data_IF_963028712770
#
_entry.id   IF_963028712770
#
_cell.length_a   1.000
_cell.length_b   1.000
_cell.length_c   1.000
_cell.angle_alpha   90.00
_cell.angle_beta   90.00
_cell.angle_gamma   90.00
#
_symmetry.space_group_name_H-M   'P 1'
#
loop_
_entity.id
_entity.type
_entity.pdbx_description
1 polymer ?
#
# COMPACT_ATOMS: atom_id res chain seq x y z
N UNK A 1 13.54 -9.26 22.54
CA UNK A 1 11.91 -8.87 22.45
C UNK A 1 11.76 -8.24 21.41
N UNK A 2 11.01 -9.37 20.90
CA UNK A 2 10.24 -9.24 19.46
C UNK A 2 9.09 -8.79 19.85
N UNK A 3 9.17 -7.34 19.12
CA UNK A 3 7.49 -6.80 19.47
C UNK A 3 6.38 -7.57 18.54
N UNK A 4 5.30 -8.15 19.40
CA UNK A 4 4.84 -7.90 18.42
C UNK A 4 3.84 -7.26 17.86
N UNK A 5 3.67 -6.71 16.70
CA UNK A 5 3.68 -5.84 15.54
C UNK A 5 2.09 -6.17 14.95
N UNK A 6 1.29 -5.85 16.12
CA UNK A 6 0.04 -6.33 15.95
C UNK A 6 -0.59 -5.38 14.45
N UNK A 7 -1.41 -6.24 13.90
CA UNK A 7 -2.53 -5.65 12.42
C UNK A 7 -2.49 -4.42 12.66
N UNK A 8 -1.90 -3.48 11.95
CA UNK A 8 -2.12 -1.91 11.49
C UNK A 8 -3.41 -1.60 10.41
N UNK A 9 -4.38 -1.58 11.02
CA UNK A 9 -4.97 -0.86 9.71
C UNK A 9 -4.70 0.93 8.77
N UNK A 10 -4.54 0.67 7.65
CA UNK A 10 -3.06 2.15 7.14
C UNK A 10 -4.48 2.79 6.56
N UNK A 11 -5.84 2.18 6.32
CA UNK A 11 -7.10 2.75 5.64
C UNK A 11 -8.08 2.15 5.46
N UNK A 12 -9.15 2.67 4.97
CA UNK A 12 -10.47 1.85 5.17
C UNK A 12 -10.09 0.18 4.00
N UNK A 13 -9.10 0.40 3.33
CA UNK A 13 -8.97 -0.92 2.70
C UNK A 13 -7.78 -1.30 2.59
N UNK A 14 -7.04 -0.55 3.20
CA UNK A 14 -5.07 -1.38 3.38
C UNK A 14 -4.61 -2.12 4.87
N UNK A 15 -4.23 -2.45 5.19
CA UNK A 15 -3.51 -3.03 6.23
C UNK A 15 -1.99 -3.47 6.67
N UNK A 16 -1.58 -3.50 7.26
CA UNK A 16 -0.21 -3.76 7.07
C UNK A 16 0.11 -5.15 8.56
N UNK A 17 -0.11 -6.27 8.18
CA UNK A 17 -0.45 -7.58 9.04
C UNK A 17 1.25 -8.42 9.19
N UNK A 18 1.84 -8.22 10.37
CA UNK A 18 3.11 -9.11 10.16
C UNK A 18 2.98 -10.89 10.10
N UNK A 19 1.94 -10.94 10.25
CA UNK A 19 1.31 -12.53 9.97
C UNK A 19 1.12 -13.00 8.84
N UNK A 20 0.93 -11.27 7.88
CA UNK A 20 0.66 -11.68 6.19
C UNK A 20 1.88 -10.87 5.34
N UNK A 21 2.60 -11.58 4.70
CA UNK A 21 3.35 -11.27 3.54
C UNK A 21 4.27 -10.94 4.58
N UNK A 22 4.88 -11.31 4.98
CA UNK A 22 6.16 -10.48 6.22
C UNK A 22 6.05 -9.30 6.58
N UNK A 23 4.70 -8.68 7.03
CA UNK A 23 4.65 -7.28 6.96
C UNK A 23 4.74 -6.34 6.31
N UNK A 24 4.40 -6.80 4.85
CA UNK A 24 4.28 -6.05 3.66
C UNK A 24 2.71 -5.39 3.87
N UNK A 25 2.46 -4.12 3.24
CA UNK A 25 1.20 -3.74 2.57
C UNK A 25 0.12 -4.40 2.14
N UNK A 26 -1.27 -5.14 2.26
CA UNK A 26 -1.60 -5.55 2.30
C UNK A 26 -3.57 -5.34 1.46
N UNK A 27 -4.12 -5.71 0.87
CA UNK A 27 -5.47 -4.97 0.67
C UNK A 27 -5.95 -5.78 2.16
N UNK A 28 -7.30 -5.20 2.62
CA UNK A 28 -8.05 -5.97 3.84
C UNK A 28 -8.41 -7.04 3.53
N UNK A 29 -8.36 -8.17 4.18
CA UNK A 29 -9.23 -9.05 4.00
C UNK A 29 -8.71 -10.01 2.58
N UNK A 30 -7.35 -9.44 1.69
CA UNK A 30 -7.00 -10.42 0.97
C UNK A 30 -5.63 -10.89 1.67
N UNK A 31 -4.76 -11.74 0.42
CA UNK A 31 -3.30 -11.62 0.41
C UNK A 31 -2.60 -10.99 -1.15
N UNK A 32 -3.17 -9.85 -1.41
CA UNK A 32 -2.77 -9.44 -2.40
C UNK A 32 -1.90 -8.18 -1.83
N UNK A 33 -0.59 -8.19 -2.30
CA UNK A 33 0.39 -6.69 -2.30
C UNK A 33 -0.05 -5.48 -2.79
N UNK A 34 -0.22 -4.33 -1.95
CA UNK A 34 0.02 -2.94 -2.48
C UNK A 34 0.53 -2.88 -3.71
N UNK A 35 1.55 -3.15 -3.08
CA UNK A 35 3.21 -2.91 -4.23
C UNK A 35 2.69 -3.28 -6.05
N UNK A 36 2.62 -4.71 -5.76
CA UNK A 36 1.81 -5.65 -6.91
C UNK A 36 0.80 -4.91 -7.63
N UNK A 37 -0.07 -4.68 -6.96
CA UNK A 37 -1.35 -4.22 -7.74
C UNK A 37 -0.46 -2.68 -8.19
N UNK A 38 0.25 -1.98 -7.44
CA UNK A 38 0.91 -0.26 -8.28
C UNK A 38 1.88 -0.81 -9.16
N UNK A 39 2.07 -1.85 -9.50
CA UNK A 39 3.37 -2.66 -10.24
C UNK A 39 2.36 -2.93 -11.86
N UNK A 40 1.52 -3.10 -11.77
CA UNK A 40 0.26 -3.66 -13.17
C UNK A 40 0.07 -2.41 -13.66
N UNK A 41 -0.47 -1.54 -12.62
CA UNK A 41 -1.03 -0.45 -12.98
C UNK A 41 0.25 0.46 -13.75
N UNK A 42 1.24 0.50 -13.50
CA UNK A 42 2.35 0.98 -14.14
C UNK A 42 2.78 0.22 -15.53
N UNK A 43 2.53 -0.99 -15.41
CA UNK A 43 2.50 -1.96 -16.68
C UNK A 43 1.20 -1.12 -17.84
N UNK A 44 0.45 -0.69 -17.56
CA UNK A 44 -0.62 -0.36 -18.03
C UNK A 44 -1.85 -0.51 -17.71
N UNK A 45 -2.19 -1.60 -16.99
CA UNK A 45 -3.27 -2.53 -16.90
C UNK A 45 -4.47 -1.52 -16.38
N UNK A 46 -5.65 -1.47 -16.71
CA UNK A 46 -6.54 -0.62 -16.04
C UNK A 46 -7.12 -1.10 -14.86
N UNK A 47 -8.02 -0.24 -13.76
CA UNK A 47 -8.47 -0.81 -12.66
C UNK A 47 -9.32 -1.92 -13.23
N UNK A 48 -10.29 -1.71 -14.17
CA UNK A 48 -11.17 -2.76 -14.26
C UNK A 48 -10.37 -4.51 -14.66
N UNK A 49 -9.08 -4.34 -15.14
CA UNK A 49 -8.69 -5.48 -15.64
C UNK A 49 -7.97 -6.15 -14.54
N UNK A 50 -7.95 -4.86 -13.72
CA UNK A 50 -6.70 -5.54 -12.08
C UNK A 50 -7.89 -6.16 -11.67
N UNK A 51 -9.27 -5.34 -11.07
CA UNK A 51 -10.60 -6.25 -10.68
C UNK A 51 -11.01 -7.19 -11.18
N UNK A 52 -10.81 -7.67 -12.36
CA UNK A 52 -11.31 -8.70 -12.79
C UNK A 52 -10.35 -10.54 -12.84
N UNK A 53 -8.90 -9.67 -12.68
CA UNK A 53 -7.98 -10.51 -12.41
C UNK A 53 -7.54 -10.82 -10.46
N UNK A 54 -8.31 -9.81 -9.77
CA UNK A 54 -8.86 -10.17 -8.37
C UNK A 54 -9.99 -10.00 -8.26
N UNK A 55 -10.72 -10.49 -8.34
CA UNK A 55 -12.22 -10.27 -7.95
C UNK A 55 -13.01 -10.01 -6.29
N UNK A 56 -11.46 -10.34 -5.44
CA UNK A 56 -11.47 -10.31 -4.19
C UNK A 56 -11.15 -8.33 -3.84
N UNK A 57 -10.44 -8.03 -4.83
CA UNK A 57 -10.26 -6.17 -4.92
C UNK A 57 -11.48 -5.48 -5.43
N UNK A 58 -11.54 -4.73 -4.68
CA UNK A 58 -13.07 -3.62 -5.27
C UNK A 58 -12.12 -2.09 -5.84
N UNK A 59 -12.31 -1.44 -6.48
CA UNK A 59 -11.93 -0.61 -7.22
C UNK A 59 -11.70 0.33 -6.18
N UNK A 60 -12.57 0.90 -5.29
CA UNK A 60 -12.29 1.72 -4.22
C UNK A 60 -10.86 1.35 -2.95
N UNK A 61 -10.82 0.01 -3.45
CA UNK A 61 -9.25 -0.06 -2.79
C UNK A 61 -7.97 -0.25 -3.55
N UNK A 62 -8.36 0.05 -4.39
CA UNK A 62 -7.16 0.44 -5.39
C UNK A 62 -7.10 1.50 -5.79
N UNK A 63 -8.03 2.46 -5.52
CA UNK A 63 -8.14 4.09 -5.74
C UNK A 63 -7.48 4.72 -3.92
N UNK A 64 -7.58 3.43 -3.40
CA UNK A 64 -7.39 4.11 -1.84
C UNK A 64 -5.45 3.81 -1.90
N UNK A 65 -4.88 2.96 -2.31
CA UNK A 65 -4.03 2.58 -2.86
C UNK A 65 -3.55 3.46 -3.11
N UNK A 66 -3.51 3.92 -4.40
CA UNK A 66 -2.94 5.00 -5.49
C UNK A 66 -3.15 6.47 -4.91
N UNK A 67 -4.00 6.91 -3.91
CA UNK A 67 -4.31 8.33 -3.10
C UNK A 67 -2.73 7.89 -2.04
N UNK A 68 -2.98 7.12 -1.39
CA UNK A 68 -1.84 6.55 -0.42
C UNK A 68 -0.39 6.56 -0.98
N UNK A 69 0.34 6.12 -2.28
CA UNK A 69 0.90 6.01 -3.03
C UNK A 69 1.33 7.73 -2.94
N UNK A 70 0.35 8.36 -3.61
CA UNK A 70 1.18 9.95 -3.63
C UNK A 70 0.89 10.52 -2.25
N UNK A 71 0.09 9.97 -1.61
CA UNK A 71 0.24 11.29 -0.34
C UNK A 71 1.73 10.64 0.17
N UNK A 72 2.16 9.54 0.31
CA UNK A 72 3.86 9.07 0.71
C UNK A 72 4.69 9.90 -0.04
N UNK A 73 4.55 10.48 -1.19
CA UNK A 73 5.69 11.24 -2.12
C UNK A 73 6.09 12.46 -1.32
N UNK A 74 4.31 12.83 -0.73
CA UNK A 74 4.94 14.68 -0.52
C UNK A 74 5.45 14.16 1.20
N UNK A 75 5.28 12.63 2.25
CA UNK A 75 5.72 12.68 3.37
C UNK A 75 7.40 12.29 3.21
N UNK A 76 7.79 11.81 1.86
CA UNK A 76 9.22 11.54 1.47
C UNK A 76 10.04 12.61 1.41
N UNK A 77 9.15 13.69 0.40
CA UNK A 77 10.04 15.19 -0.26
C UNK A 77 9.58 15.97 1.75
N UNK A 78 8.98 16.34 2.52
CA UNK A 78 9.26 16.35 3.88
C UNK A 78 10.43 16.07 4.32
N UNK A 79 10.57 15.09 4.67
CA UNK A 79 11.78 14.10 5.58
C UNK A 79 13.16 14.42 4.49
N UNK A 80 12.87 14.10 3.88
CA UNK A 80 14.52 14.67 2.83
C UNK A 80 14.95 16.22 2.65
N UNK A 81 13.87 17.37 2.71
CA UNK A 81 14.21 18.29 3.15
C UNK A 81 14.78 18.64 4.59
N UNK A 82 14.61 18.21 5.69
CA UNK A 82 14.99 17.70 6.73
C UNK A 82 16.47 17.22 7.15
N UNK A 83 16.52 16.17 6.56
CA UNK A 83 18.13 15.63 6.37
C UNK A 83 19.47 16.45 6.02
N UNK A 84 18.94 17.43 5.31
CA UNK A 84 19.72 18.19 4.57
C UNK A 84 20.37 19.52 5.90
N UNK A 85 19.90 19.82 6.77
CA UNK A 85 20.02 20.48 7.96
C UNK A 85 20.39 19.68 9.32
N UNK A 86 21.94 19.48 9.26
CA UNK A 86 22.12 18.15 10.52
C UNK A 86 23.54 18.23 10.27
N UNK A 87 24.22 19.42 10.95
CA UNK A 87 26.01 19.37 10.85
C UNK A 87 26.00 18.31 12.20
#
# INVERSE_FOLDING_TARGET
>A
MTQEIERVEVGKYLVIDPAICHGQMTFAGTRVPVDMVLTYLAKGYSIDQLVRSWPELSKPAIEEAIVLASQSLHAYQYTAARSGQGS
#
